data_IF_330607238462
#
_entry.id   IF_330607238462
#
_cell.length_a   1.000
_cell.length_b   1.000
_cell.length_c   1.000
_cell.angle_alpha   90.00
_cell.angle_beta   90.00
_cell.angle_gamma   90.00
#
_symmetry.space_group_name_H-M   'P 1'
#
loop_
_entity.id
_entity.type
_entity.pdbx_description
1 polymer ?
#
# COMPACT_ATOMS: atom_id res chain seq x y z
N UNK A 1 -8.84 -8.77 2.06
CA UNK A 1 -8.08 -10.05 2.17
C UNK A 1 -8.04 -11.53 1.19
N UNK A 2 -9.71 -12.05 1.17
CA UNK A 2 -10.50 -12.74 0.89
C UNK A 2 -10.24 -12.55 -0.23
N UNK A 3 -10.17 -12.10 -1.12
CA UNK A 3 -9.85 -11.78 -2.76
C UNK A 3 -8.37 -11.94 -3.14
N UNK A 4 -7.37 -11.50 -2.79
CA UNK A 4 -6.23 -11.69 -2.89
C UNK A 4 -6.07 -12.59 -2.28
N UNK A 5 -5.76 -13.66 -1.31
CA UNK A 5 -5.53 -14.85 -0.60
C UNK A 5 -6.56 -15.97 -1.58
N UNK A 6 -7.65 -16.06 -2.17
CA UNK A 6 -8.57 -17.22 -2.63
C UNK A 6 -8.13 -16.86 -4.14
N UNK A 7 -8.06 -15.72 -4.72
CA UNK A 7 -8.47 -15.77 -6.24
C UNK A 7 -6.67 -14.64 -6.50
N UNK A 8 -5.97 -14.47 -5.90
CA UNK A 8 -4.84 -13.55 -6.57
C UNK A 8 -5.16 -12.49 -6.75
N UNK A 9 -6.35 -11.71 -7.02
CA UNK A 9 -7.16 -10.91 -7.12
C UNK A 9 -6.62 -9.18 -5.91
N UNK A 10 -5.78 -8.20 -6.43
CA UNK A 10 -5.47 -7.31 -5.37
C UNK A 10 -5.58 -5.88 -6.02
N UNK A 11 -4.91 -4.74 -5.43
CA UNK A 11 -5.19 -3.08 -5.76
C UNK A 11 -3.99 -2.87 -6.14
N UNK A 12 -3.37 -3.00 -7.27
CA UNK A 12 -1.73 -2.61 -8.20
C UNK A 12 -1.01 -1.73 -7.51
N UNK A 13 -1.90 -0.45 -7.09
CA UNK A 13 -1.05 0.65 -6.19
C UNK A 13 -1.00 0.32 -4.96
N UNK A 14 -1.94 -0.68 -4.27
CA UNK A 14 -1.84 -1.08 -3.07
C UNK A 14 -0.50 -0.58 -2.22
N UNK A 15 -0.72 0.37 -0.80
CA UNK A 15 -1.94 0.99 -0.69
C UNK A 15 -1.96 2.81 -1.57
N UNK A 16 -3.12 2.60 -1.93
CA UNK A 16 -3.16 3.69 -3.24
C UNK A 16 -3.92 4.74 -2.53
N UNK A 17 -2.65 5.90 -2.91
CA UNK A 17 -3.10 7.10 -1.67
C UNK A 17 -3.82 8.02 -2.26
N UNK A 18 -4.93 8.53 -1.97
CA UNK A 18 -5.60 9.20 -1.79
C UNK A 18 -5.89 11.07 -1.26
N UNK A 19 -5.20 12.05 -1.90
CA UNK A 19 -4.98 13.26 -1.19
C UNK A 19 -6.47 13.91 -0.78
N UNK A 20 -6.13 14.71 0.07
CA UNK A 20 -7.18 15.49 0.81
C UNK A 20 -7.60 16.72 -0.11
N UNK A 21 -7.63 17.15 -0.82
CA UNK A 21 -7.99 17.94 -1.90
C UNK A 21 -8.61 16.93 -3.32
N UNK A 22 -8.45 16.00 -3.42
CA UNK A 22 -9.47 15.27 -4.61
C UNK A 22 -10.58 15.16 -4.47
N UNK A 23 -11.23 15.49 -5.51
CA UNK A 23 -12.37 15.51 -5.74
C UNK A 23 -13.35 14.86 -6.36
N UNK A 24 -12.42 13.86 -7.14
CA UNK A 24 -12.94 12.81 -8.47
C UNK A 24 -13.57 11.94 -7.83
N UNK A 25 -13.70 10.64 -9.17
CA UNK A 25 -14.12 9.39 -8.84
C UNK A 25 -13.24 8.88 -8.29
N UNK A 26 -13.33 8.00 -7.06
CA UNK A 26 -11.99 7.31 -6.64
C UNK A 26 -12.48 6.08 -7.63
N UNK A 27 -11.15 5.53 -8.54
CA UNK A 27 -10.79 4.53 -8.85
C UNK A 27 -10.18 3.07 -8.62
N UNK A 28 -9.72 2.05 -8.44
CA UNK A 28 -9.69 0.49 -7.80
C UNK A 28 -9.12 0.06 -8.81
N UNK A 29 -7.34 0.47 -9.45
CA UNK A 29 -6.67 -0.03 -10.75
C UNK A 29 -7.07 -1.63 -9.97
N UNK A 30 -7.68 -2.82 -10.15
CA UNK A 30 -7.46 -4.13 -9.85
C UNK A 30 -6.74 -4.55 -10.83
N UNK A 31 -5.74 -5.62 -10.13
CA UNK A 31 -4.86 -6.62 -10.72
C UNK A 31 -5.60 -8.58 -10.43
N UNK A 32 -5.63 -8.99 -11.37
CA UNK A 32 -5.31 -10.46 -11.18
C UNK A 32 -4.20 -11.23 -11.34
N UNK A 33 -3.77 -11.72 -10.53
CA UNK A 33 -2.76 -12.42 -10.21
C UNK A 33 -2.30 -14.13 -10.19
N UNK A 34 -4.09 -14.51 -10.12
CA UNK A 34 -4.00 -15.38 -10.06
C UNK A 34 -3.76 -16.43 -11.43
N UNK A 35 -4.46 -17.58 -11.95
CA UNK A 35 -4.04 -18.69 -12.54
C UNK A 35 -5.91 -18.70 -13.95
N UNK A 36 -6.40 -17.90 -13.00
CA UNK A 36 -8.03 -18.23 -13.59
C UNK A 36 -8.46 -17.12 -13.72
N UNK A 37 -9.48 -16.77 -14.69
CA UNK A 37 -10.62 -15.56 -14.96
C UNK A 37 -11.24 -14.94 -13.40
N UNK A 38 -11.30 -13.83 -13.25
CA UNK A 38 -12.12 -13.55 -11.67
C UNK A 38 -13.28 -12.07 -12.17
N UNK A 39 -14.42 -13.18 -12.50
CA UNK A 39 -15.31 -11.76 -12.80
C UNK A 39 -15.78 -11.44 -11.76
N UNK A 40 -16.30 -9.87 -11.92
CA UNK A 40 -16.41 -8.63 -11.08
C UNK A 40 -18.17 -8.05 -11.58
N UNK A 41 -19.17 -8.52 -10.44
CA UNK A 41 -20.19 -7.52 -11.04
C UNK A 41 -20.28 -6.69 -10.32
N UNK A 42 -21.12 -5.74 -11.07
CA UNK A 42 -21.70 -4.30 -10.21
C UNK A 42 -22.11 -4.62 -9.01
N UNK A 43 -21.45 -4.18 -7.85
CA UNK A 43 -22.20 -4.42 -6.47
C UNK A 43 -21.54 -5.17 -5.15
N UNK A 44 -20.10 -5.72 -5.96
CA UNK A 44 -19.17 -6.56 -5.33
C UNK A 44 -18.14 -5.28 -4.45
N UNK A 45 -18.02 -6.01 -3.56
CA UNK A 45 -16.87 -5.52 -2.76
C UNK A 45 -15.73 -6.11 -3.39
N UNK A 46 -14.77 -5.03 -3.51
CA UNK A 46 -13.71 -5.22 -4.50
C UNK A 46 -12.68 -4.28 -3.39
N UNK A 47 -12.99 -3.72 -2.80
CA UNK A 47 -11.71 -2.82 -1.80
C UNK A 47 -11.96 -2.58 -0.55
N UNK A 48 -10.96 -1.78 -0.14
CA UNK A 48 -11.75 -0.93 0.88
C UNK A 48 -10.71 -0.10 1.50
N UNK A 49 -11.32 1.06 2.06
CA UNK A 49 -10.73 2.58 2.09
C UNK A 49 -10.34 2.18 3.49
N UNK A 50 -9.40 3.24 4.43
CA UNK A 50 -8.73 3.61 5.87
C UNK A 50 -8.36 5.01 5.59
N UNK A 51 -9.21 5.25 6.84
CA UNK A 51 -9.03 6.85 6.53
C UNK A 51 -7.84 7.45 7.87
N UNK A 52 -6.65 7.83 7.96
CA UNK A 52 -5.84 7.53 8.88
C UNK A 52 -5.24 9.21 8.91
N UNK A 53 -4.78 9.65 9.94
CA UNK A 53 -4.19 10.81 10.16
C UNK A 53 -2.48 10.93 9.18
N UNK A 54 -2.27 12.10 8.39
CA UNK A 54 -1.16 12.27 8.11
C UNK A 54 -0.08 13.68 8.81
N UNK A 55 1.34 13.06 8.58
CA UNK A 55 1.99 14.15 8.88
C UNK A 55 2.47 15.32 8.04
N UNK A 56 2.39 16.08 8.00
CA UNK A 56 3.13 17.05 6.95
C UNK A 56 4.62 17.54 7.72
N UNK A 57 6.30 16.75 6.93
CA UNK A 57 7.27 16.87 7.26
C UNK A 57 8.06 18.00 6.51
N UNK A 58 8.96 19.24 7.25
CA UNK A 58 9.77 19.76 6.66
C UNK A 58 10.74 19.06 6.60
N UNK A 59 11.89 19.31 5.83
CA UNK A 59 13.15 18.83 5.53
C UNK A 59 14.16 19.69 6.53
N UNK A 60 14.81 18.88 7.09
CA UNK A 60 16.37 19.92 7.42
C UNK A 60 17.71 19.64 7.31
N UNK A 61 18.42 19.82 6.00
CA UNK A 61 19.63 19.17 5.73
C UNK A 61 20.86 19.02 6.53
N UNK A 62 21.32 18.10 6.88
CA UNK A 62 22.67 17.71 8.05
C UNK A 62 23.93 17.01 7.80
N UNK A 63 25.13 17.49 7.97
CA UNK A 63 26.17 16.73 7.01
C UNK A 63 26.43 15.05 7.70
N UNK A 64 25.41 15.04 8.57
CA UNK A 64 25.48 13.44 9.02
C UNK A 64 24.59 13.00 10.38
N UNK A 65 23.97 12.09 10.56
CA UNK A 65 23.12 11.99 11.33
C UNK A 65 23.07 10.89 12.10
N UNK A 66 22.86 11.25 13.33
CA UNK A 66 23.26 10.66 14.79
C UNK A 66 22.79 8.76 14.68
N UNK A 67 23.64 8.10 15.22
CA UNK A 67 23.52 6.83 15.55
C UNK A 67 22.42 5.84 16.26
N UNK A 68 22.13 5.06 15.33
CA UNK A 68 21.28 4.14 16.48
C UNK A 68 21.39 2.46 16.13
N UNK A 69 21.22 1.66 17.02
CA UNK A 69 21.53 0.07 16.88
C UNK A 69 20.66 -0.09 15.53
N UNK A 70 19.90 0.10 14.87
CA UNK A 70 19.70 -0.36 13.93
C UNK A 70 20.59 0.50 12.62
N UNK A 71 21.02 1.52 12.61
CA UNK A 71 22.31 2.13 11.65
C UNK A 71 21.57 1.49 10.32
N UNK A 72 22.15 1.12 9.27
CA UNK A 72 22.11 1.04 7.58
C UNK A 72 21.28 -0.12 7.34
N UNK A 73 20.86 -0.72 8.58
CA UNK A 73 20.15 -1.98 8.46
C UNK A 73 19.04 -2.20 8.09
N UNK A 74 18.62 -2.85 6.76
CA UNK A 74 17.14 -3.15 5.95
C UNK A 74 17.43 -4.42 5.29
N UNK A 75 16.13 -4.44 4.42
CA UNK A 75 15.76 -5.22 3.53
C UNK A 75 15.72 -7.21 4.17
N UNK A 76 15.89 -6.88 5.27
CA UNK A 76 15.58 -8.26 6.11
C UNK A 76 17.08 -8.93 6.82
N UNK A 77 17.75 -7.86 7.17
CA UNK A 77 18.61 -7.51 8.30
C UNK A 77 18.87 -8.16 9.55
N UNK A 78 17.84 -8.13 10.22
CA UNK A 78 17.23 -9.52 11.43
C UNK A 78 17.74 -10.40 10.98
N UNK A 79 17.89 -11.33 9.86
CA UNK A 79 17.78 -12.50 9.18
C UNK A 79 16.44 -13.33 9.27
N UNK A 80 16.52 -14.00 8.92
CA UNK A 80 14.71 -15.86 9.01
C UNK A 80 15.62 -16.41 9.59
N UNK A 81 15.21 -17.05 11.33
CA UNK A 81 15.24 -18.28 11.67
C UNK A 81 15.07 -19.67 11.00
#
# INVERSE_FOLDING_TARGET
>A
SGLAVKHGVTVLNAPGTIDCDYRGEIKVPLINHGDADFIIARGDRIAQMVIAPVTRATWEPVATLDGTVRGEGGFGSSGRR
#
